data_IF_375319498992
#
_entry.id   IF_375319498992
#
_cell.length_a   1.000
_cell.length_b   1.000
_cell.length_c   1.000
_cell.angle_alpha   90.00
_cell.angle_beta   90.00
_cell.angle_gamma   90.00
#
_symmetry.space_group_name_H-M   'P 1'
#
loop_
_entity.id
_entity.type
_entity.pdbx_description
1 polymer ?
#
# COMPACT_ATOMS: atom_id res chain seq x y z
N UNK A 1 8.27 60.66 -23.49
CA UNK A 1 8.60 59.63 -23.39
C UNK A 1 8.77 59.08 -21.68
N UNK A 2 7.92 58.33 -21.26
CA UNK A 2 7.64 57.94 -19.82
C UNK A 2 8.30 56.32 -19.46
N UNK A 3 9.09 56.00 -19.21
CA UNK A 3 10.18 54.95 -18.53
C UNK A 3 9.11 55.04 -17.45
N UNK A 4 8.93 53.29 -17.71
CA UNK A 4 8.27 52.89 -16.34
C UNK A 4 9.02 52.11 -15.00
N UNK A 5 8.97 52.47 -14.56
CA UNK A 5 10.20 52.54 -12.82
C UNK A 5 10.07 51.07 -12.42
N UNK A 6 8.63 50.14 -12.61
CA UNK A 6 8.75 48.87 -12.65
C UNK A 6 10.08 48.30 -13.25
N UNK A 7 10.13 48.77 -14.32
CA UNK A 7 10.95 48.23 -14.91
C UNK A 7 12.52 47.85 -15.13
N UNK A 8 12.60 49.40 -14.51
CA UNK A 8 13.86 49.33 -13.89
C UNK A 8 14.03 48.93 -12.51
N UNK A 9 13.24 48.40 -11.78
CA UNK A 9 13.12 47.54 -11.17
C UNK A 9 13.27 46.14 -10.86
N UNK A 10 12.79 45.91 -11.68
CA UNK A 10 12.73 44.33 -12.79
C UNK A 10 14.70 44.17 -13.01
N UNK A 11 15.00 45.13 -13.47
CA UNK A 11 16.25 45.07 -14.45
C UNK A 11 17.37 45.02 -12.86
N UNK A 12 17.11 45.61 -12.05
CA UNK A 12 18.31 45.78 -10.92
C UNK A 12 17.90 44.53 -9.84
N UNK A 13 16.76 44.19 -10.08
CA UNK A 13 16.71 42.59 -9.06
C UNK A 13 16.95 41.64 -9.68
N UNK A 14 17.00 41.57 -11.41
CA UNK A 14 17.42 40.65 -12.35
C UNK A 14 18.97 40.78 -12.49
N UNK A 15 19.68 41.71 -12.07
CA UNK A 15 21.47 42.05 -12.12
C UNK A 15 22.07 41.54 -10.87
N UNK A 16 21.16 41.77 -9.86
CA UNK A 16 21.42 41.27 -8.55
C UNK A 16 21.19 39.70 -8.53
N UNK A 17 20.64 38.99 -9.00
CA UNK A 17 20.99 37.68 -9.60
C UNK A 17 21.56 36.98 -9.96
N UNK A 18 22.45 37.81 -11.03
CA UNK A 18 23.47 37.23 -12.18
C UNK A 18 25.12 38.06 -11.61
N UNK A 19 25.16 39.05 -10.70
CA UNK A 19 26.75 39.68 -10.20
C UNK A 19 26.94 38.85 -8.92
N UNK A 20 26.91 37.58 -8.82
CA UNK A 20 26.99 36.96 -7.70
C UNK A 20 28.18 35.70 -8.52
N UNK A 21 29.41 36.80 -8.87
CA UNK A 21 30.51 36.28 -8.99
C UNK A 21 31.32 35.66 -7.89
N UNK A 22 32.04 34.47 -8.23
CA UNK A 22 32.49 33.44 -7.17
C UNK A 22 33.69 34.75 -6.29
N UNK A 23 33.79 35.32 -5.43
CA UNK A 23 34.72 35.87 -4.77
C UNK A 23 34.68 35.04 -3.95
N UNK A 24 36.18 34.49 -4.21
CA UNK A 24 36.73 33.51 -2.77
C UNK A 24 37.05 34.11 -1.73
N UNK A 25 36.37 33.99 -1.02
CA UNK A 25 36.93 34.26 0.50
C UNK A 25 36.91 33.18 0.84
N UNK A 26 37.75 32.65 1.80
CA UNK A 26 38.21 31.56 2.79
C UNK A 26 37.53 31.73 4.04
N UNK A 27 36.36 31.89 4.14
CA UNK A 27 35.67 31.50 5.67
C UNK A 27 35.67 29.93 5.72
N UNK A 28 35.48 29.36 6.98
CA UNK A 28 35.60 28.13 8.01
C UNK A 28 34.35 27.56 7.09
N UNK A 29 34.98 26.08 6.72
CA UNK A 29 33.22 24.79 6.34
C UNK A 29 32.85 24.44 7.29
N UNK A 30 32.26 25.52 8.45
CA UNK A 30 30.56 25.44 9.25
C UNK A 30 29.69 25.16 8.83
N UNK A 31 29.62 25.63 6.93
CA UNK A 31 27.88 25.25 6.47
C UNK A 31 28.72 24.40 4.91
N UNK A 32 27.85 23.68 4.88
CA UNK A 32 27.95 23.23 3.70
C UNK A 32 27.62 23.98 2.13
N UNK A 33 27.85 23.53 1.22
CA UNK A 33 28.21 24.29 0.21
C UNK A 33 26.03 24.44 -0.36
N UNK A 34 25.39 24.87 -0.57
CA UNK A 34 24.35 24.77 -1.74
C UNK A 34 24.06 23.10 -2.61
N UNK A 35 24.91 22.95 -3.20
CA UNK A 35 24.63 21.57 -3.79
C UNK A 35 24.61 20.51 -2.97
N UNK A 36 25.64 20.51 -1.72
CA UNK A 36 26.00 19.59 -1.25
C UNK A 36 24.34 19.60 0.18
N UNK A 37 24.44 20.47 0.79
CA UNK A 37 23.17 21.29 1.38
C UNK A 37 21.97 20.48 0.88
N UNK A 38 21.43 20.71 -0.06
CA UNK A 38 20.33 20.38 -1.07
C UNK A 38 20.43 18.91 -0.90
N UNK A 39 21.23 18.26 -1.19
CA UNK A 39 21.81 16.74 -1.58
C UNK A 39 21.65 15.71 0.04
N UNK A 40 21.24 16.60 1.04
CA UNK A 40 20.79 16.08 2.39
C UNK A 40 19.61 16.01 2.30
N UNK A 41 19.05 17.49 1.87
CA UNK A 41 17.27 17.13 1.59
C UNK A 41 17.29 16.45 0.84
N UNK A 42 17.36 15.58 -0.15
CA UNK A 42 17.07 14.96 -1.41
C UNK A 42 17.40 13.11 -1.21
N UNK A 43 18.74 13.36 -1.06
CA UNK A 43 19.95 12.36 -0.90
C UNK A 43 19.04 10.90 0.58
N UNK A 44 18.65 11.65 1.86
CA UNK A 44 17.67 11.60 2.46
C UNK A 44 16.19 11.37 2.07
N UNK A 45 15.77 9.96 1.77
CA UNK A 45 14.57 9.88 1.21
C UNK A 45 13.87 9.78 2.19
N UNK A 46 13.60 11.22 2.42
CA UNK A 46 12.16 11.79 3.38
C UNK A 46 11.27 11.10 2.56
N UNK A 47 10.35 10.11 3.07
CA UNK A 47 9.50 9.89 2.07
C UNK A 47 8.16 10.67 2.73
N UNK A 48 7.27 11.93 1.66
CA UNK A 48 6.92 13.06 2.29
C UNK A 48 5.74 12.51 3.21
N UNK A 49 6.19 13.24 4.40
CA UNK A 49 4.55 12.97 5.12
C UNK A 49 2.86 13.60 4.39
N UNK A 50 2.19 12.55 4.59
CA UNK A 50 1.37 12.36 4.02
C UNK A 50 0.33 13.38 3.49
N UNK A 51 0.74 14.63 4.18
CA UNK A 51 -0.07 15.88 4.36
C UNK A 51 0.98 16.96 3.46
N UNK A 52 0.61 16.68 1.89
CA UNK A 52 1.82 17.85 1.53
C UNK A 52 0.44 18.51 0.58
N UNK A 53 -0.05 18.58 1.03
CA UNK A 53 -1.11 19.63 -0.01
C UNK A 53 -1.95 20.71 1.33
N UNK A 54 -1.73 20.27 2.83
CA UNK A 54 -1.97 20.69 3.91
C UNK A 54 -1.14 21.72 4.31
N UNK A 55 -1.62 22.79 5.23
CA UNK A 55 -0.72 23.69 5.47
C UNK A 55 -0.68 23.76 7.24
N UNK A 56 -0.15 22.58 7.20
CA UNK A 56 0.29 21.32 8.50
C UNK A 56 1.45 22.85 9.54
N UNK A 57 2.13 23.53 9.08
CA UNK A 57 2.60 24.37 9.60
C UNK A 57 2.55 25.72 10.01
N UNK A 58 1.06 25.85 9.61
CA UNK A 58 -0.38 26.96 10.15
C UNK A 58 -1.15 26.17 11.06
N UNK A 59 -1.30 24.95 11.06
CA UNK A 59 -2.22 24.40 11.88
C UNK A 59 -1.78 23.51 13.12
N UNK A 60 -2.17 23.76 13.97
CA UNK A 60 -2.03 23.33 15.21
C UNK A 60 -2.32 21.60 15.35
N UNK A 61 -1.20 20.98 15.82
CA UNK A 61 -1.50 19.24 15.79
C UNK A 61 -2.64 19.03 16.67
N UNK A 62 -3.32 18.02 16.12
CA UNK A 62 -4.09 17.29 16.85
C UNK A 62 -4.37 15.88 16.54
N UNK A 63 -4.32 15.23 17.52
CA UNK A 63 -4.17 13.49 17.75
C UNK A 63 -5.19 12.70 17.01
N UNK A 64 -6.49 13.48 16.92
CA UNK A 64 -7.46 12.62 16.15
C UNK A 64 -7.43 12.26 14.40
N UNK A 65 -7.06 13.56 13.96
CA UNK A 65 -6.72 13.93 12.66
C UNK A 65 -5.30 12.98 12.50
N UNK A 66 -4.15 13.32 13.15
CA UNK A 66 -2.82 12.88 12.56
C UNK A 66 -2.81 11.85 12.85
N UNK A 67 -2.83 10.82 13.58
CA UNK A 67 -3.14 9.91 14.20
C UNK A 67 -3.79 8.96 14.52
N UNK A 68 -5.24 9.41 14.10
CA UNK A 68 -6.69 8.77 14.45
C UNK A 68 -7.51 7.95 13.06
N UNK A 69 -7.65 9.44 12.13
CA UNK A 69 -8.01 9.22 10.88
C UNK A 69 -6.60 9.36 9.65
N UNK A 70 -5.61 9.60 10.11
CA UNK A 70 -4.44 9.79 9.09
C UNK A 70 -3.12 8.92 9.94
N UNK A 71 -2.19 8.56 9.83
CA UNK A 71 -0.88 7.92 9.23
C UNK A 71 0.12 8.56 10.30
N UNK A 72 0.00 9.02 11.54
CA UNK A 72 1.17 9.64 11.61
C UNK A 72 2.89 9.14 12.01
N UNK A 73 3.55 9.45 12.20
CA UNK A 73 5.06 9.27 12.91
C UNK A 73 5.03 9.26 14.34
N UNK A 74 6.53 9.17 15.14
CA UNK A 74 6.58 9.35 16.72
C UNK A 74 6.14 11.20 16.60
N UNK A 75 6.90 11.36 15.97
CA UNK A 75 7.51 13.07 16.05
C UNK A 75 6.03 13.92 16.21
N UNK A 76 5.42 13.45 15.29
CA UNK A 76 3.85 13.99 14.87
C UNK A 76 3.37 13.93 16.47
N UNK A 77 3.14 12.67 16.85
CA UNK A 77 2.46 12.03 18.06
C UNK A 77 2.86 13.18 19.45
N UNK A 78 4.34 13.47 19.25
CA UNK A 78 5.00 13.76 20.22
C UNK A 78 4.63 15.38 20.48
N UNK A 79 4.76 15.98 19.35
CA UNK A 79 3.76 17.05 18.78
C UNK A 79 2.33 17.44 19.29
N UNK A 80 1.44 16.36 19.23
CA UNK A 80 0.40 17.00 19.46
C UNK A 80 -0.13 16.19 21.44
N UNK A 81 1.14 15.76 22.13
CA UNK A 81 0.76 15.29 23.66
C UNK A 81 1.82 16.69 24.54
N UNK A 82 2.94 17.29 23.25
CA UNK A 82 4.08 18.20 24.61
C UNK A 82 5.14 17.25 25.26
N UNK A 83 4.40 15.64 25.73
CA UNK A 83 4.48 14.92 26.75
C UNK A 83 5.37 13.98 26.61
N UNK A 84 6.46 13.22 26.58
CA UNK A 84 7.74 11.89 25.95
C UNK A 84 6.98 10.99 26.74
N UNK A 85 6.19 10.98 27.93
CA UNK A 85 5.82 9.99 28.67
C UNK A 85 4.00 9.46 28.18
N UNK A 86 3.45 10.47 28.12
CA UNK A 86 2.48 10.37 27.01
C UNK A 86 2.20 9.41 25.66
N UNK A 87 3.10 10.33 25.01
CA UNK A 87 3.72 10.20 23.32
C UNK A 87 3.86 8.39 23.44
N UNK A 88 4.73 8.03 24.42
CA UNK A 88 5.38 6.63 24.86
C UNK A 88 3.91 5.35 24.93
N UNK A 89 3.28 5.99 25.91
CA UNK A 89 2.20 5.34 26.01
C UNK A 89 1.18 5.12 25.23
N UNK A 90 0.78 6.41 23.93
CA UNK A 90 0.17 6.31 22.75
C UNK A 90 1.08 4.97 22.54
N UNK A 91 2.10 5.46 22.01
CA UNK A 91 3.16 4.68 20.52
C UNK A 91 3.29 3.28 21.14
N UNK A 92 3.19 2.87 22.48
CA UNK A 92 3.19 0.86 22.65
C UNK A 92 1.59 0.84 22.10
N UNK A 93 0.63 1.29 22.16
CA UNK A 93 -0.86 1.29 21.84
C UNK A 93 -1.13 1.33 20.07
N UNK A 94 -0.65 2.36 19.63
CA UNK A 94 -0.87 3.08 17.93
C UNK A 94 -0.44 1.48 17.20
N UNK A 95 -1.70 1.09 16.53
CA UNK A 95 -1.12 0.00 15.67
C UNK A 95 0.02 -0.02 14.14
N UNK A 96 0.74 1.30 14.20
CA UNK A 96 1.25 1.81 12.96
C UNK A 96 3.09 1.92 13.42
N UNK A 97 2.78 1.55 14.70
CA UNK A 97 4.50 1.80 15.63
C UNK A 97 5.36 0.94 15.48
N UNK A 98 5.32 0.25 14.15
CA UNK A 98 6.48 -0.78 13.65
C UNK A 98 7.05 -1.89 14.64
N UNK A 99 6.25 -1.85 16.26
CA UNK A 99 6.06 -3.33 16.92
C UNK A 99 5.06 -4.01 16.40
N UNK A 100 5.59 -5.22 14.93
CA UNK A 100 4.56 -5.86 14.49
C UNK A 100 3.32 -6.46 15.57
N UNK A 101 2.34 -6.17 15.13
CA UNK A 101 1.37 -6.59 16.34
C UNK A 101 1.38 -7.77 16.89
N UNK A 102 2.14 -8.17 17.94
CA UNK A 102 2.37 -9.54 18.80
C UNK A 102 1.24 -9.88 19.66
N UNK A 103 0.05 -9.94 19.10
CA UNK A 103 -1.47 -9.53 20.08
C UNK A 103 -2.80 -9.45 19.46
N UNK A 104 -2.86 -9.00 18.09
CA UNK A 104 -4.21 -9.05 17.67
C UNK A 104 -4.59 -9.99 16.66
N UNK A 105 -4.72 -11.26 16.53
CA UNK A 105 -5.26 -11.86 15.46
C UNK A 105 -6.79 -11.73 14.91
N UNK A 106 -6.46 -11.22 13.52
CA UNK A 106 -7.73 -10.61 12.93
C UNK A 106 -8.75 -11.83 12.98
N UNK A 107 -9.88 -11.43 13.67
CA UNK A 107 -10.67 -12.53 13.69
C UNK A 107 -11.48 -12.22 12.42
N UNK A 108 -11.65 -11.05 11.65
CA UNK A 108 -12.32 -11.12 10.38
C UNK A 108 -11.36 -11.79 9.37
N UNK A 109 -10.38 -11.53 9.43
CA UNK A 109 -9.33 -12.43 8.04
C UNK A 109 -8.83 -14.25 8.61
N UNK A 110 -9.22 -14.54 10.10
CA UNK A 110 -9.87 -16.15 10.40
C UNK A 110 -11.07 -16.21 10.23
N UNK A 111 -12.16 -15.46 9.76
CA UNK A 111 -13.75 -15.84 9.85
C UNK A 111 -13.71 -15.97 8.34
N UNK A 112 -12.86 -15.05 7.49
CA UNK A 112 -13.00 -15.09 6.01
C UNK A 112 -11.95 -16.42 5.61
N UNK A 113 -11.08 -16.65 5.93
CA UNK A 113 -10.18 -18.11 5.96
C UNK A 113 -10.90 -19.07 6.03
N UNK A 114 -11.72 -19.15 7.13
CA UNK A 114 -11.93 -20.17 7.60
C UNK A 114 -13.71 -20.87 6.54
N UNK A 115 -14.20 -19.11 6.30
CA UNK A 115 -15.52 -19.48 5.58
C UNK A 115 -15.16 -19.77 4.23
N UNK A 116 -14.01 -19.42 3.49
CA UNK A 116 -13.51 -19.85 2.21
C UNK A 116 -12.83 -21.03 2.18
N UNK A 117 -12.60 -21.46 2.89
CA UNK A 117 -11.89 -22.76 3.29
C UNK A 117 -12.89 -24.03 3.56
N UNK A 118 -13.47 -23.86 3.98
CA UNK A 118 -15.20 -24.75 4.25
C UNK A 118 -15.71 -24.60 2.67
N UNK A 119 -16.07 -23.42 1.70
CA UNK A 119 -16.47 -23.55 1.24
C UNK A 119 -16.11 -24.56 -0.48
N UNK A 120 -14.65 -24.08 -0.28
CA UNK A 120 -14.03 -24.27 -1.08
C UNK A 120 -14.07 -26.73 -1.12
N UNK A 121 -13.63 -27.12 -0.05
CA UNK A 121 -14.07 -28.38 0.63
C UNK A 121 -15.30 -29.05 -0.17
N UNK A 122 -16.51 -28.35 0.16
CA UNK A 122 -17.71 -28.70 -0.01
C UNK A 122 -17.79 -29.04 -1.44
N UNK A 123 -17.69 -27.75 -1.87
CA UNK A 123 -17.37 -27.90 -4.20
C UNK A 123 -16.76 -28.71 -4.76
N UNK A 124 -15.10 -29.30 -3.84
CA UNK A 124 -14.28 -29.97 -4.57
C UNK A 124 -15.22 -31.48 -3.77
N UNK A 125 -15.63 -31.74 -2.69
CA UNK A 125 -16.16 -32.89 -2.51
C UNK A 125 -17.78 -33.21 -3.45
N UNK A 126 -18.39 -32.18 -3.48
CA UNK A 126 -19.61 -32.38 -4.57
C UNK A 126 -19.16 -32.71 -5.74
N UNK A 127 -18.27 -32.00 -6.09
CA UNK A 127 -17.99 -31.69 -7.84
C UNK A 127 -16.86 -33.59 -7.70
N UNK A 128 -16.93 -34.11 -6.56
CA UNK A 128 -15.53 -35.59 -6.55
C UNK A 128 -16.86 -36.25 -6.95
N UNK A 129 -17.93 -36.12 -6.14
CA UNK A 129 -19.24 -37.23 -5.86
C UNK A 129 -20.07 -37.17 -7.48
N UNK A 130 -20.05 -35.88 -7.70
CA UNK A 130 -20.37 -36.22 -9.33
C UNK A 130 -19.50 -36.61 -10.24
N UNK A 131 -18.30 -36.23 -10.23
CA UNK A 131 -17.28 -36.62 -11.44
C UNK A 131 -17.03 -38.64 -11.02
N UNK A 132 -17.64 -38.94 -10.08
CA UNK A 132 -17.38 -40.59 -9.42
C UNK A 132 -18.66 -40.77 -10.16
N UNK A 133 -19.96 -40.52 -9.73
CA UNK A 133 -21.60 -40.86 -9.99
C UNK A 133 -21.24 -41.17 -11.89
N UNK A 134 -20.78 -40.22 -12.13
CA UNK A 134 -20.62 -39.89 -13.91
C UNK A 134 -20.40 -40.43 -14.65
N UNK A 135 -19.03 -40.98 -14.06
CA UNK A 135 -18.31 -42.65 -14.27
C UNK A 135 -19.30 -43.63 -14.21
N UNK A 136 -19.29 -44.55 -13.09
CA UNK A 136 -20.14 -45.30 -13.12
C UNK A 136 -21.78 -44.85 -13.55
N UNK A 137 -22.15 -44.12 -14.09
CA UNK A 137 -23.21 -44.06 -15.16
C UNK A 137 -22.58 -44.23 -16.59
N UNK A 138 -21.57 -43.99 -17.05
CA UNK A 138 -20.84 -44.38 -18.22
C UNK A 138 -20.32 -45.52 -18.16
N UNK A 139 -19.64 -46.03 -17.10
CA UNK A 139 -19.10 -47.41 -17.02
C UNK A 139 -20.62 -48.21 -17.25
N UNK A 140 -21.96 -48.24 -16.44
CA UNK A 140 -23.07 -49.01 -16.71
C UNK A 140 -23.73 -49.27 -18.69
N UNK A 141 -23.58 -48.05 -19.66
CA UNK A 141 -23.42 -47.67 -20.67
C UNK A 141 -23.32 -48.33 -21.76
N UNK A 142 -21.79 -49.08 -21.05
CA UNK A 142 -20.64 -49.41 -21.82
C UNK A 142 -20.40 -50.77 -22.63
N UNK A 143 -21.79 -51.52 -22.69
CA UNK A 143 -21.96 -52.87 -23.21
C UNK A 143 -23.58 -52.71 -24.16
N UNK A 144 -23.05 -52.79 -25.33
CA UNK A 144 -24.16 -53.20 -26.47
C UNK A 144 -24.19 -54.55 -26.40
N UNK A 145 -25.91 -55.23 -26.20
CA UNK A 145 -26.70 -56.46 -26.32
C UNK A 145 -25.94 -57.32 -27.53
N UNK A 146 -24.98 -57.97 -27.81
CA UNK A 146 -24.45 -58.85 -29.12
C UNK A 146 -26.24 -59.10 -29.89
N UNK A 147 -26.21 -59.32 -30.58
CA UNK A 147 -26.96 -59.41 -31.75
C UNK A 147 -27.60 -60.96 -31.70
N UNK A 148 -28.64 -61.12 -31.47
CA UNK A 148 -29.25 -62.77 -31.28
C UNK A 148 -28.61 -63.55 -31.96
N UNK A 149 -28.15 -64.97 -31.89
CA UNK A 149 -27.73 -65.70 -33.22
C UNK A 149 -28.93 -66.29 -33.95
N UNK A 150 -28.94 -65.84 -35.19
CA UNK A 150 -29.15 -65.94 -36.75
C UNK A 150 -30.26 -66.91 -37.22
N UNK A 151 -31.48 -66.79 -36.94
CA UNK A 151 -33.04 -67.13 -36.86
C UNK A 151 -33.03 -67.56 -38.52
N UNK A 152 -32.22 -68.42 -38.78
CA UNK A 152 -32.34 -69.43 -40.01
C UNK A 152 -31.78 -70.56 -40.51
N UNK A 153 -32.07 -71.31 -39.22
CA UNK A 153 -31.93 -73.05 -40.35
C UNK A 153 -32.66 -73.61 -39.92
N UNK A 154 -34.10 -74.04 -40.13
CA UNK A 154 -35.60 -74.87 -39.97
C UNK A 154 -36.07 -74.35 -42.02
N UNK A 155 -35.14 -75.58 -42.82
CA UNK A 155 -36.70 -76.28 -43.99
C UNK A 155 -36.69 -77.38 -44.11
N UNK A 156 -37.24 -78.43 -43.36
CA UNK A 156 -37.74 -79.36 -43.43
C UNK A 156 -38.53 -79.69 -44.67
N UNK A 157 -37.99 -80.68 -45.77
CA UNK A 157 -38.43 -81.04 -47.02
C UNK A 157 -39.22 -80.27 -47.63
#
# INVERSE_FOLDING_TARGET
MRGHPSLLLLYMGLTTCLDTSPSGETDQEVFLGPPEAQSFLSSHNRIPRANHWDLELLTPGNLERECREERCSWEEARECFEDNTLTERFWESYIYNGKGGRGRVDVAGLAVGLTCGILLIVLAGLGAFWYLRWRRRQGQQACPQPPPPYASLRRPY
#
